data_IF_706439566194
#
_entry.id   IF_706439566194
#
_cell.length_a   1.000
_cell.length_b   1.000
_cell.length_c   1.000
_cell.angle_alpha   90.00
_cell.angle_beta   90.00
_cell.angle_gamma   90.00
#
_symmetry.space_group_name_H-M   'P 1'
#
loop_
_entity.id
_entity.type
_entity.pdbx_description
1 polymer ?
#
# COMPACT_ATOMS: atom_id res chain seq x y z
N UNK A 1 4.69 7.39 6.37
CA UNK A 1 5.49 8.10 7.77
C UNK A 1 6.96 7.75 7.41
N UNK A 2 7.94 8.44 7.72
CA UNK A 2 9.45 8.70 7.47
C UNK A 2 10.12 8.14 8.35
N UNK A 3 10.70 6.86 8.58
CA UNK A 3 11.47 6.49 9.29
C UNK A 3 13.05 5.28 9.11
N UNK A 4 14.14 5.77 10.16
CA UNK A 4 15.02 4.81 9.37
C UNK A 4 15.82 5.35 8.00
N UNK A 5 15.33 6.50 7.23
CA UNK A 5 15.32 6.72 6.01
C UNK A 5 14.41 6.12 5.04
N UNK A 6 13.33 5.40 5.66
CA UNK A 6 12.62 4.95 4.66
C UNK A 6 11.43 5.54 4.34
N UNK A 7 10.52 5.56 3.33
CA UNK A 7 8.98 5.76 3.59
C UNK A 7 7.89 4.89 3.58
N UNK A 8 7.27 4.81 4.77
CA UNK A 8 6.61 3.84 5.01
C UNK A 8 4.96 4.55 4.90
N UNK A 9 4.30 3.30 4.34
CA UNK A 9 2.49 2.98 4.38
C UNK A 9 2.06 2.29 5.70
N UNK A 10 1.03 3.35 6.23
CA UNK A 10 0.59 2.73 7.39
C UNK A 10 -0.84 1.56 6.59
N UNK A 11 -0.67 0.51 6.90
CA UNK A 11 -1.69 -0.66 6.43
C UNK A 11 -2.76 -1.17 7.85
N UNK A 12 -3.77 -1.50 7.12
CA UNK A 12 -4.89 -2.51 8.02
C UNK A 12 -4.89 -3.49 7.67
N UNK A 13 -5.17 -4.77 8.66
CA UNK A 13 -5.69 -6.02 8.31
C UNK A 13 -6.77 -6.34 8.19
N UNK A 14 -7.15 -6.95 7.30
CA UNK A 14 -8.31 -7.08 6.69
C UNK A 14 -8.56 -8.95 6.78
N UNK A 15 -9.87 -9.38 7.46
CA UNK A 15 -9.87 -10.61 7.56
C UNK A 15 -9.03 -11.60 8.97
N UNK A 16 -9.09 -12.75 8.64
CA UNK A 16 -7.75 -13.76 9.20
C UNK A 16 -6.88 -14.03 8.62
N UNK A 17 -5.60 -12.99 7.91
CA UNK A 17 -4.85 -13.61 7.19
C UNK A 17 -3.67 -13.95 8.29
N UNK A 18 -2.76 -15.39 7.09
CA UNK A 18 -2.22 -15.80 7.82
C UNK A 18 -0.80 -14.97 7.91
N UNK A 19 -0.34 -13.68 8.18
CA UNK A 19 0.02 -12.43 8.63
C UNK A 19 1.89 -12.83 8.67
N UNK A 20 2.49 -13.75 8.60
CA UNK A 20 3.42 -14.09 8.57
C UNK A 20 3.94 -14.30 7.50
N UNK A 21 3.03 -15.03 6.14
CA UNK A 21 3.03 -15.42 4.98
C UNK A 21 3.30 -13.99 4.39
N UNK A 22 3.12 -12.59 4.54
CA UNK A 22 3.12 -11.15 3.48
C UNK A 22 4.51 -10.69 4.12
N UNK A 23 5.58 -11.10 4.73
CA UNK A 23 6.90 -10.88 4.95
C UNK A 23 7.69 -11.34 3.43
N UNK A 24 8.56 -10.62 3.63
CA UNK A 24 9.89 -10.47 2.28
C UNK A 24 9.47 -10.70 0.77
N UNK A 25 7.75 -10.84 1.15
CA UNK A 25 7.12 -10.55 -0.11
C UNK A 25 7.46 -8.99 -1.33
N UNK A 26 7.38 -9.43 -2.54
CA UNK A 26 7.51 -8.07 -3.54
C UNK A 26 5.65 -7.72 -3.36
N UNK A 27 5.67 -6.87 -3.08
CA UNK A 27 4.50 -6.32 -2.99
C UNK A 27 3.84 -5.32 -4.15
N UNK A 28 2.58 -4.87 -4.53
CA UNK A 28 2.07 -4.24 -5.00
C UNK A 28 0.61 -3.59 -4.48
N UNK A 29 0.22 -2.39 -5.22
CA UNK A 29 -0.93 -1.60 -4.86
C UNK A 29 -2.22 -1.91 -5.59
N UNK A 30 -3.16 -2.07 -5.49
CA UNK A 30 -4.33 -2.00 -6.31
C UNK A 30 -5.54 -1.88 -5.62
N UNK A 31 -6.45 -0.80 -6.16
CA UNK A 31 -7.92 -0.67 -5.99
C UNK A 31 -8.79 0.02 -6.23
N UNK A 32 -9.32 1.16 -5.48
CA UNK A 32 -9.87 2.65 -6.39
C UNK A 32 -9.95 3.87 -5.91
N UNK A 33 -9.86 4.79 -6.52
CA UNK A 33 -9.95 6.62 -6.12
C UNK A 33 -10.72 7.05 -6.38
N UNK A 34 -11.37 7.97 -5.47
CA UNK A 34 -11.95 8.92 -5.58
C UNK A 34 -11.37 10.39 -6.08
N UNK A 35 -11.91 10.48 -7.15
CA UNK A 35 -11.31 11.78 -7.53
C UNK A 35 -11.90 13.11 -8.50
N UNK A 36 -11.96 13.84 -7.90
CA UNK A 36 -12.81 15.13 -8.02
C UNK A 36 -12.48 15.63 -9.76
N UNK A 37 -13.14 15.69 -10.39
CA UNK A 37 -13.28 16.17 -11.95
C UNK A 37 -14.12 17.73 -11.68
N UNK A 38 -13.61 18.43 -12.58
CA UNK A 38 -13.82 19.85 -12.71
C UNK A 38 -14.14 20.07 -14.15
N UNK A 39 -15.13 20.47 -15.21
CA UNK A 39 -15.53 20.40 -16.36
C UNK A 39 -16.49 21.57 -16.19
N UNK A 40 -16.14 22.70 -16.76
CA UNK A 40 -17.00 23.73 -17.43
C UNK A 40 -17.65 24.76 -16.42
N UNK A 41 -16.51 24.36 -15.23
CA UNK A 41 -16.89 24.86 -14.15
C UNK A 41 -17.65 24.29 -12.70
N UNK A 42 -18.24 22.76 -13.35
CA UNK A 42 -19.44 21.94 -12.29
C UNK A 42 -18.27 21.13 -11.82
N UNK A 43 -18.25 20.74 -10.55
CA UNK A 43 -17.62 19.97 -9.94
C UNK A 43 -18.66 18.68 -9.47
N UNK A 44 -17.65 17.66 -10.36
CA UNK A 44 -18.43 16.21 -10.11
C UNK A 44 -17.05 15.17 -9.32
N UNK A 45 -17.72 13.92 -9.15
CA UNK A 45 -17.09 13.22 -8.50
C UNK A 45 -16.76 11.84 -9.18
N UNK A 46 -16.17 11.49 -9.51
CA UNK A 46 -15.58 9.74 -10.66
C UNK A 46 -14.78 9.41 -9.41
N UNK A 47 -14.84 7.75 -9.94
CA UNK A 47 -14.12 6.67 -9.35
C UNK A 47 -13.02 6.18 -10.77
N UNK A 48 -11.82 5.92 -10.59
CA UNK A 48 -10.91 5.32 -11.66
C UNK A 48 -9.95 3.81 -9.92
N UNK A 49 -10.46 2.78 -11.04
CA UNK A 49 -9.66 1.73 -10.53
C UNK A 49 -8.07 1.88 -11.04
N UNK A 50 -7.18 1.60 -9.90
CA UNK A 50 -5.53 1.41 -9.64
C UNK A 50 -5.03 0.46 -9.54
N UNK A 51 -4.03 0.00 -10.52
CA UNK A 51 -2.89 -1.27 -10.54
C UNK A 51 -1.99 -0.76 -10.72
N UNK A 52 -0.39 -0.88 -9.95
CA UNK A 52 0.27 -0.76 -10.08
C UNK A 52 1.64 -2.09 -10.59
N UNK A 53 2.14 -2.09 -11.81
CA UNK A 53 2.63 -3.26 -12.17
C UNK A 53 3.70 -3.59 -12.05
N UNK A 54 4.33 -2.98 -11.09
CA UNK A 54 5.68 -2.49 -10.76
C UNK A 54 5.33 -3.67 -8.98
N UNK A 55 6.29 -4.01 -8.41
CA UNK A 55 6.62 -4.33 -6.46
C UNK A 55 7.00 -3.06 -6.43
N UNK A 56 6.24 -2.54 -4.85
CA UNK A 56 7.02 -1.17 -4.49
C UNK A 56 6.98 -0.56 -3.51
N UNK A 57 6.32 -2.39 -2.71
CA UNK A 57 6.19 -2.18 -1.40
C UNK A 57 6.79 -3.43 -0.74
N UNK A 58 7.56 -3.21 0.23
CA UNK A 58 7.93 -4.79 1.24
C UNK A 58 7.67 -4.70 2.64
N UNK A 59 7.43 -5.50 3.26
CA UNK A 59 7.81 -5.76 4.86
C UNK A 59 8.74 -6.92 5.03
N UNK A 60 10.28 -6.26 5.38
CA UNK A 60 11.04 -7.06 5.59
C UNK A 60 11.15 -7.41 7.02
N UNK A 61 11.40 -9.12 7.24
CA UNK A 61 11.54 -9.11 8.19
C UNK A 61 13.06 -8.87 8.86
N UNK A 62 12.51 -8.96 10.09
CA UNK A 62 14.07 -8.68 11.32
C UNK A 62 15.06 -9.78 11.18
N UNK A 63 16.60 -9.51 11.07
CA UNK A 63 17.51 -10.31 11.36
C UNK A 63 17.20 -11.01 11.94
N UNK A 64 17.67 -12.58 12.20
CA UNK A 64 17.51 -13.67 12.85
C UNK A 64 18.74 -13.49 14.03
N UNK A 65 19.64 -12.87 14.07
CA UNK A 65 20.82 -12.43 14.54
C UNK A 65 20.04 -11.66 16.03
N UNK A 66 19.10 -10.49 15.52
CA UNK A 66 18.72 -9.81 16.23
C UNK A 66 17.17 -10.05 17.01
N UNK A 67 16.60 -11.20 16.78
CA UNK A 67 15.50 -11.78 16.97
C UNK A 67 15.68 -13.10 17.50
N UNK A 68 16.04 -13.10 18.85
CA UNK A 68 16.09 -14.31 20.00
C UNK A 68 15.34 -14.57 20.89
#
# INVERSE_FOLDING_TARGET
ITKGGYLEVGVQTYGGGLWYTWFDRDLTIAGRVLVREKKDGVVSYGHKLVRVQEPIMRIPTLAIHLDR
#
